data_IF_144890919926
#
_entry.id   IF_144890919926
#
_cell.length_a   1.000
_cell.length_b   1.000
_cell.length_c   1.000
_cell.angle_alpha   90.00
_cell.angle_beta   90.00
_cell.angle_gamma   90.00
#
_symmetry.space_group_name_H-M   'P 1'
#
loop_
_entity.id
_entity.type
_entity.pdbx_description
1 polymer ?
#
# COMPACT_ATOMS: atom_id res chain seq x y z
N UNK A 1 12.50 1.03 40.70
CA UNK A 1 13.80 0.86 39.83
C UNK A 1 14.80 2.43 39.69
N UNK A 2 15.83 2.27 40.02
CA UNK A 2 16.94 3.21 39.72
C UNK A 2 16.72 4.26 38.80
N UNK A 3 16.68 5.19 39.16
CA UNK A 3 16.33 6.58 37.92
C UNK A 3 18.31 6.84 37.70
N UNK A 4 18.58 6.35 36.62
CA UNK A 4 19.69 6.93 35.65
C UNK A 4 19.57 8.64 35.03
N UNK A 5 18.62 9.00 34.76
CA UNK A 5 18.73 10.34 34.19
C UNK A 5 17.62 11.11 34.83
N UNK A 6 18.10 12.32 35.25
CA UNK A 6 17.05 13.46 35.80
C UNK A 6 16.66 14.03 34.57
N UNK A 7 15.15 14.19 33.91
CA UNK A 7 14.80 15.01 32.77
C UNK A 7 14.09 15.88 33.29
N UNK A 8 13.93 17.55 32.38
CA UNK A 8 12.86 18.29 32.95
C UNK A 8 12.71 19.14 31.67
N UNK A 9 11.59 18.91 31.24
CA UNK A 9 11.30 20.11 30.01
C UNK A 9 11.57 21.55 30.27
N UNK A 10 12.22 22.26 29.48
CA UNK A 10 12.10 23.64 29.45
C UNK A 10 10.58 24.72 29.07
N UNK A 11 9.46 24.19 28.83
CA UNK A 11 8.32 24.12 28.62
C UNK A 11 7.54 23.08 28.66
N UNK A 12 6.26 23.28 29.46
CA UNK A 12 5.47 22.25 29.67
C UNK A 12 3.82 21.81 28.39
N UNK A 13 4.12 23.39 27.25
CA UNK A 13 3.36 23.61 26.40
C UNK A 13 4.04 24.01 25.09
N UNK A 14 4.38 23.35 23.82
CA UNK A 14 4.54 24.87 22.56
C UNK A 14 3.40 24.69 21.63
N UNK A 15 3.25 26.05 21.78
CA UNK A 15 2.86 26.66 20.14
C UNK A 15 3.47 26.42 18.81
N UNK A 16 2.73 25.46 18.17
CA UNK A 16 3.48 25.01 16.56
C UNK A 16 2.70 26.59 15.64
N UNK A 17 3.98 26.89 14.77
CA UNK A 17 3.67 27.96 13.44
C UNK A 17 3.94 27.48 12.78
N UNK A 18 3.24 27.53 11.67
CA UNK A 18 3.50 26.94 10.67
C UNK A 18 3.50 24.94 10.34
N UNK A 19 2.85 24.64 11.45
CA UNK A 19 3.05 23.21 11.65
C UNK A 19 4.93 22.56 12.75
N UNK A 20 5.39 23.62 13.03
CA UNK A 20 6.72 24.02 13.64
C UNK A 20 6.77 24.08 15.03
N UNK A 21 7.37 23.49 15.58
CA UNK A 21 8.00 23.81 17.15
C UNK A 21 9.11 23.60 17.49
N UNK A 22 9.77 23.61 18.77
CA UNK A 22 10.47 22.86 19.29
C UNK A 22 10.66 23.00 21.17
N UNK A 23 10.81 21.87 21.38
CA UNK A 23 11.19 21.20 23.40
C UNK A 23 12.37 21.39 23.40
N UNK A 24 12.69 21.90 24.31
CA UNK A 24 14.02 21.94 24.69
C UNK A 24 14.02 20.48 26.42
N UNK A 25 15.08 19.80 26.57
CA UNK A 25 14.98 19.69 27.69
C UNK A 25 16.28 19.63 28.15
N UNK A 26 16.32 19.58 29.58
CA UNK A 26 17.67 19.52 30.41
C UNK A 26 17.69 18.47 30.98
N UNK A 27 18.54 17.41 30.80
CA UNK A 27 18.98 16.16 31.11
C UNK A 27 20.24 15.94 32.02
N UNK A 28 20.18 15.88 33.41
CA UNK A 28 21.00 15.28 33.99
C UNK A 28 21.20 13.57 34.53
N UNK A 29 22.76 13.49 34.61
CA UNK A 29 23.04 12.12 34.03
C UNK A 29 23.68 11.58 35.73
N UNK A 30 22.74 10.99 36.44
CA UNK A 30 22.71 10.39 38.29
C UNK A 30 23.07 9.06 37.98
N UNK A 31 24.18 8.53 37.43
CA UNK A 31 24.95 7.36 37.75
C UNK A 31 25.95 7.38 37.70
N UNK A 32 27.17 6.26 38.25
CA UNK A 32 28.06 6.26 38.96
C UNK A 32 29.64 5.49 38.18
N UNK A 33 29.20 6.17 36.51
CA UNK A 33 29.91 5.61 35.59
C UNK A 33 29.74 6.83 34.08
N UNK A 34 31.01 6.78 33.44
CA UNK A 34 30.86 7.43 32.14
C UNK A 34 29.73 6.66 31.16
N UNK A 35 29.04 7.67 30.38
CA UNK A 35 27.82 6.05 29.55
C UNK A 35 27.81 7.18 28.38
N UNK A 36 27.70 6.25 26.88
CA UNK A 36 26.85 6.83 26.11
C UNK A 36 25.63 7.05 26.16
N UNK A 37 24.96 8.36 26.30
CA UNK A 37 23.55 8.16 26.22
C UNK A 37 23.08 8.34 25.63
N UNK A 38 21.64 7.98 24.74
CA UNK A 38 20.94 8.51 23.13
C UNK A 38 19.74 8.96 23.97
N UNK A 39 19.26 10.50 23.12
CA UNK A 39 17.93 10.76 23.54
C UNK A 39 17.17 10.54 22.50
N UNK A 40 15.89 9.82 22.74
CA UNK A 40 15.12 9.32 22.04
C UNK A 40 13.92 10.06 22.47
N UNK A 41 12.95 11.30 21.36
CA UNK A 41 11.72 11.68 21.43
C UNK A 41 10.28 10.77 21.04
N UNK A 42 9.60 10.56 21.67
CA UNK A 42 8.60 8.95 21.73
C UNK A 42 7.29 10.53 21.68
N UNK A 43 6.24 9.93 20.54
CA UNK A 43 5.14 10.81 20.52
C UNK A 43 4.43 10.21 20.86
N UNK A 44 3.24 11.07 21.58
CA UNK A 44 2.17 10.94 22.62
C UNK A 44 0.78 11.28 21.99
N UNK A 45 -0.38 11.02 22.68
CA UNK A 45 -1.92 11.92 22.58
C UNK A 45 -2.23 11.94 20.81
N UNK A 46 -1.48 10.44 20.02
CA UNK A 46 -2.30 10.59 18.61
C UNK A 46 -1.23 11.55 17.88
N UNK A 47 -0.09 11.88 18.35
CA UNK A 47 0.80 12.35 17.52
C UNK A 47 2.53 11.57 16.66
N UNK A 48 2.36 11.43 15.21
CA UNK A 48 3.56 10.76 14.89
C UNK A 48 4.69 10.52 15.28
N UNK A 49 5.68 9.77 15.48
CA UNK A 49 7.25 9.56 16.00
C UNK A 49 7.81 10.12 14.59
N UNK A 50 7.67 10.40 13.03
CA UNK A 50 8.32 10.78 12.37
C UNK A 50 7.90 12.53 12.34
N UNK A 51 6.90 13.37 13.39
CA UNK A 51 7.19 14.56 13.27
C UNK A 51 7.80 14.91 13.97
N UNK A 52 9.21 14.25 15.03
CA UNK A 52 9.31 14.39 16.47
C UNK A 52 11.23 14.07 15.70
N UNK A 53 11.71 14.99 15.89
CA UNK A 53 13.33 14.60 15.74
C UNK A 53 14.63 15.34 16.90
N UNK A 54 15.56 14.70 17.48
CA UNK A 54 16.35 15.38 18.29
C UNK A 54 17.51 15.85 17.52
N UNK A 55 17.87 17.42 17.86
CA UNK A 55 19.10 18.06 17.08
C UNK A 55 20.19 17.17 17.17
N UNK A 56 21.21 17.37 16.13
CA UNK A 56 22.13 16.31 16.28
C UNK A 56 22.99 17.39 17.07
N UNK A 57 23.98 16.38 18.01
CA UNK A 57 24.23 15.01 18.02
C UNK A 57 23.05 14.26 18.96
N UNK A 58 22.30 13.59 18.69
CA UNK A 58 21.18 13.23 19.60
C UNK A 58 22.15 12.05 20.62
N UNK A 59 23.40 11.31 20.77
CA UNK A 59 23.91 10.23 21.15
C UNK A 59 25.19 11.62 21.88
N UNK A 60 25.20 11.58 23.15
CA UNK A 60 26.15 12.19 23.73
C UNK A 60 26.85 11.46 25.14
N UNK A 61 28.43 11.43 25.29
CA UNK A 61 28.63 11.19 26.35
C UNK A 61 28.54 11.70 27.55
N UNK A 62 28.02 11.20 28.61
CA UNK A 62 28.12 11.86 29.83
C UNK A 62 28.47 11.31 31.21
N UNK A 63 29.22 12.28 31.32
CA UNK A 63 30.05 11.77 32.55
C UNK A 63 29.07 11.47 34.23
N UNK A 64 29.42 11.27 35.61
CA UNK A 64 28.23 11.34 36.42
C UNK A 64 27.83 12.40 37.02
N UNK A 65 26.63 12.59 37.20
CA UNK A 65 26.19 14.42 37.49
C UNK A 65 26.21 15.36 36.32
N UNK A 66 26.70 14.92 35.30
CA UNK A 66 27.09 15.85 34.07
C UNK A 66 25.27 15.97 33.53
N UNK A 67 25.24 17.65 33.28
CA UNK A 67 24.05 18.35 32.34
C UNK A 67 24.28 18.31 31.37
N UNK A 68 23.28 18.09 30.23
CA UNK A 68 23.07 17.92 29.01
C UNK A 68 21.56 18.78 28.82
N UNK A 69 21.81 19.70 27.59
CA UNK A 69 20.52 20.02 26.89
C UNK A 69 20.24 18.96 25.53
N UNK A 70 19.08 18.71 25.29
CA UNK A 70 18.76 18.32 24.12
C UNK A 70 17.59 19.03 23.58
N UNK A 71 17.49 19.15 22.32
CA UNK A 71 16.18 19.53 21.74
C UNK A 71 15.75 18.77 20.62
N UNK A 72 14.48 18.95 20.96
CA UNK A 72 13.67 18.16 20.20
C UNK A 72 12.54 19.08 19.29
N UNK A 73 12.69 18.90 17.83
CA UNK A 73 12.23 19.88 16.83
C UNK A 73 10.98 18.85 16.62
N UNK A 74 9.92 19.58 16.80
CA UNK A 74 8.01 19.01 16.15
C UNK A 74 8.02 19.84 14.68
N UNK A 75 7.30 19.06 13.60
CA UNK A 75 7.38 18.96 12.31
C UNK A 75 5.80 18.35 11.96
N UNK A 76 5.05 18.65 12.22
CA UNK A 76 3.51 18.31 12.09
C UNK A 76 3.14 19.24 10.79
N UNK A 77 2.78 17.62 9.52
CA UNK A 77 2.59 17.94 8.10
C UNK A 77 1.16 18.87 8.25
N UNK A 78 1.13 19.38 6.52
CA UNK A 78 0.02 19.94 6.31
C UNK A 78 -1.02 19.08 6.06
N UNK A 79 -2.29 19.69 6.53
CA UNK A 79 -3.25 18.61 6.39
C UNK A 79 -3.67 17.95 8.18
N UNK A 80 -2.55 18.14 8.78
CA UNK A 80 -2.58 17.38 10.30
C UNK A 80 -3.68 17.39 10.85
N UNK A 81 -4.65 16.71 11.81
CA UNK A 81 -6.23 17.71 12.14
C UNK A 81 -5.60 18.36 13.25
N UNK A 82 -6.37 18.95 13.70
CA UNK A 82 -6.65 20.10 14.57
C UNK A 82 -6.93 19.80 15.72
N UNK A 83 -6.37 19.52 16.48
CA UNK A 83 -6.36 19.40 18.35
C UNK A 83 -5.03 18.74 18.98
N UNK A 84 -4.77 18.92 20.29
CA UNK A 84 -4.09 18.94 21.10
C UNK A 84 -3.46 17.06 21.23
N UNK A 85 -2.20 17.04 21.08
CA UNK A 85 -0.85 16.09 21.01
C UNK A 85 0.33 16.13 22.17
N UNK A 86 1.24 15.16 22.05
CA UNK A 86 2.08 15.43 22.86
C UNK A 86 3.27 14.67 22.57
N UNK A 87 4.28 14.80 23.47
CA UNK A 87 5.64 14.04 23.27
C UNK A 87 6.45 14.11 24.35
N UNK A 88 7.07 13.32 24.91
CA UNK A 88 8.26 12.94 25.74
C UNK A 88 9.80 12.88 25.28
N UNK A 89 10.76 13.27 26.10
CA UNK A 89 12.25 12.89 25.77
C UNK A 89 12.41 11.40 26.58
N UNK A 90 12.89 10.17 26.38
CA UNK A 90 13.22 9.10 26.61
C UNK A 90 14.87 9.56 26.53
N UNK A 91 15.67 8.77 27.81
CA UNK A 91 16.79 8.84 27.48
C UNK A 91 17.49 7.15 27.68
N UNK A 92 18.54 6.80 26.96
CA UNK A 92 18.68 5.28 27.23
C UNK A 92 20.56 5.43 27.01
N UNK A 93 20.83 4.91 28.35
CA UNK A 93 22.61 4.23 27.85
C UNK A 93 22.31 2.89 26.76
N UNK A 94 23.26 3.94 25.80
CA UNK A 94 24.10 2.75 24.65
C UNK A 94 24.44 1.43 25.07
N UNK A 95 25.04 1.19 26.02
CA UNK A 95 26.04 0.40 26.57
C UNK A 95 24.79 -0.70 27.53
N UNK A 96 23.65 -0.22 27.74
CA UNK A 96 22.67 -1.21 28.94
C UNK A 96 21.04 -0.08 28.43
N UNK A 97 20.44 -1.04 27.29
CA UNK A 97 19.30 0.11 26.75
C UNK A 97 18.10 -0.62 27.74
N UNK A 98 18.73 -2.23 28.59
CA UNK A 98 17.15 -2.67 28.79
C UNK A 98 17.28 -2.03 30.26
N UNK A 99 18.39 -1.77 31.17
CA UNK A 99 18.29 -1.54 32.60
C UNK A 99 18.85 -0.09 33.13
N UNK A 100 19.09 0.64 31.82
CA UNK A 100 19.66 2.13 32.21
C UNK A 100 18.68 2.96 30.96
N UNK A 101 17.45 2.78 31.63
CA UNK A 101 16.73 4.16 31.01
C UNK A 101 15.79 5.00 31.57
N UNK A 102 15.42 6.02 31.55
CA UNK A 102 14.33 6.78 32.32
C UNK A 102 13.22 7.46 30.57
N UNK A 103 12.19 7.88 31.56
CA UNK A 103 11.53 8.42 30.67
C UNK A 103 11.09 9.69 30.99
N UNK A 104 10.89 11.07 29.89
CA UNK A 104 11.25 12.38 30.49
C UNK A 104 9.68 12.46 30.27
N UNK A 105 9.10 13.74 31.32
CA UNK A 105 7.77 14.32 31.30
C UNK A 105 7.23 14.52 30.63
N UNK A 106 5.98 14.63 30.21
CA UNK A 106 5.37 14.82 28.98
C UNK A 106 5.25 16.12 28.69
N UNK A 107 5.31 16.71 27.47
CA UNK A 107 5.25 18.12 26.85
C UNK A 107 4.21 18.29 26.02
N UNK A 108 3.01 19.33 26.16
CA UNK A 108 1.75 19.52 25.28
C UNK A 108 2.18 20.05 23.92
N UNK A 109 1.34 19.91 22.77
CA UNK A 109 1.87 20.83 21.69
C UNK A 109 0.12 20.93 20.76
N UNK A 110 0.17 22.31 20.43
CA UNK A 110 -1.26 22.42 19.92
C UNK A 110 -0.74 22.24 18.47
N UNK A 111 -1.62 21.75 17.46
CA UNK A 111 -1.72 21.97 16.12
C UNK A 111 -2.98 22.33 16.02
N UNK A 112 -2.73 24.11 15.39
CA UNK A 112 -4.24 24.78 14.94
C UNK A 112 -4.28 24.72 13.55
N UNK A 113 -5.28 25.08 13.34
CA UNK A 113 -6.14 24.65 11.92
C UNK A 113 -5.44 26.23 10.58
N UNK A 114 -5.19 25.68 9.89
CA UNK A 114 -4.47 25.50 8.86
C UNK A 114 -5.15 27.21 8.14
N UNK A 115 -5.01 28.70 8.68
CA UNK A 115 -6.06 29.45 7.47
C UNK A 115 -5.50 29.23 6.18
N UNK A 116 -6.21 28.58 5.37
CA UNK A 116 -5.78 28.14 3.62
C UNK A 116 -5.72 30.13 3.55
N UNK A 117 -5.28 30.67 2.96
CA UNK A 117 -4.55 31.71 1.96
C UNK A 117 -5.81 31.90 1.28
N UNK A 118 -6.62 33.04 1.57
CA UNK A 118 -7.46 33.70 0.26
C UNK A 118 -7.48 33.31 -0.94
N UNK A 119 -7.87 32.69 -1.47
CA UNK A 119 -7.38 32.63 -2.94
C UNK A 119 -7.57 33.52 -3.57
N UNK A 120 -6.49 34.40 -4.05
CA UNK A 120 -6.19 35.51 -5.17
C UNK A 120 -7.35 35.48 -6.11
N UNK A 121 -8.41 35.79 -6.37
CA UNK A 121 -9.57 36.41 -7.05
C UNK A 121 -8.30 36.37 -8.65
N UNK A 122 -8.58 34.71 -9.11
CA UNK A 122 -8.38 34.61 -10.58
C UNK A 122 -9.44 35.38 -11.55
N UNK A 123 -8.60 36.52 -11.98
CA UNK A 123 -9.21 37.21 -13.06
C UNK A 123 -9.21 36.34 -14.38
N UNK A 124 -10.40 37.02 -14.91
CA UNK A 124 -11.42 36.22 -15.71
C UNK A 124 -10.93 35.90 -17.08
N UNK A 125 -10.26 34.71 -17.44
CA UNK A 125 -9.81 34.61 -18.87
C UNK A 125 -10.53 34.91 -20.20
N UNK A 126 -9.71 36.43 -20.34
CA UNK A 126 -10.38 36.46 -21.71
C UNK A 126 -9.77 35.67 -22.74
N UNK A 127 -9.18 34.69 -23.08
CA UNK A 127 -8.90 33.75 -23.89
C UNK A 127 -10.23 33.11 -23.89
N UNK A 128 -11.04 32.09 -23.21
CA UNK A 128 -12.42 32.23 -23.26
C UNK A 128 -13.45 32.76 -24.27
N UNK A 129 -13.59 34.28 -23.94
CA UNK A 129 -13.99 35.05 -24.73
C UNK A 129 -13.41 35.08 -26.78
N UNK A 130 -12.37 34.87 -26.41
CA UNK A 130 -11.77 34.55 -28.07
C UNK A 130 -12.18 33.62 -28.39
N UNK A 131 -12.16 32.52 -27.88
CA UNK A 131 -12.36 30.80 -27.58
C UNK A 131 -13.31 30.76 -28.83
N UNK A 132 -14.45 31.13 -27.84
CA UNK A 132 -15.87 31.38 -27.82
C UNK A 132 -15.99 32.29 -29.28
N UNK A 133 -15.78 33.26 -29.46
CA UNK A 133 -16.07 34.29 -30.57
C UNK A 133 -15.37 33.54 -32.48
N UNK A 134 -14.35 32.89 -31.94
CA UNK A 134 -13.88 32.25 -32.88
C UNK A 134 -14.70 30.92 -33.55
N UNK A 135 -15.17 29.96 -32.51
CA UNK A 135 -15.94 28.51 -32.72
C UNK A 135 -17.25 29.39 -33.60
N UNK A 136 -17.71 30.69 -33.11
CA UNK A 136 -19.06 31.13 -33.53
C UNK A 136 -18.70 31.32 -34.81
N UNK A 137 -17.33 32.06 -35.31
CA UNK A 137 -17.54 32.27 -36.62
C UNK A 137 -17.01 31.19 -37.44
N UNK A 138 -16.42 30.22 -37.17
CA UNK A 138 -16.15 29.18 -37.60
C UNK A 138 -17.57 28.02 -38.08
N UNK A 139 -18.30 28.39 -36.93
CA UNK A 139 -19.93 27.76 -36.81
C UNK A 139 -20.76 28.25 -37.97
N UNK A 140 -20.82 29.48 -38.60
CA UNK A 140 -21.21 30.22 -39.27
C UNK A 140 -20.98 29.73 -40.71
N UNK A 141 -19.14 29.67 -40.70
CA UNK A 141 -18.50 29.61 -42.03
C UNK A 141 -18.81 28.06 -42.37
N UNK A 142 -18.43 27.38 -42.02
CA UNK A 142 -18.59 25.99 -41.91
C UNK A 142 -19.97 25.70 -42.55
N UNK A 143 -21.11 26.35 -41.57
CA UNK A 143 -22.24 25.95 -42.04
C UNK A 143 -23.38 26.33 -43.39
N UNK A 144 -22.60 27.31 -43.91
CA UNK A 144 -22.60 28.14 -45.35
C UNK A 144 -22.07 27.35 -46.29
N UNK A 145 -20.84 26.27 -45.60
CA UNK A 145 -19.78 25.95 -46.83
C UNK A 145 -20.63 24.16 -46.94
N UNK A 146 -21.17 23.79 -46.09
CA UNK A 146 -21.88 22.25 -45.47
C UNK A 146 -22.82 22.55 -46.59
N UNK A 147 -23.94 23.09 -46.18
CA UNK A 147 -25.47 23.52 -47.04
C UNK A 147 -24.93 23.82 -48.55
N UNK A 148 -24.05 24.01 -49.14
CA UNK A 148 -23.93 24.55 -50.81
C UNK A 148 -23.08 23.32 -51.21
N UNK A 149 -22.61 22.43 -50.50
CA UNK A 149 -21.68 21.33 -50.75
C UNK A 149 -22.22 19.40 -50.67
N UNK A 150 -22.69 19.21 -52.38
CA UNK A 150 -23.08 18.15 -52.20
C UNK A 150 -24.54 17.02 -51.91
N UNK A 151 -25.63 16.84 -52.24
CA UNK A 151 -25.65 16.19 -53.84
C UNK A 151 -25.11 14.91 -53.59
N UNK A 152 -26.03 13.78 -53.29
CA UNK A 152 -26.11 12.48 -53.80
C UNK A 152 -24.89 11.22 -53.63
N UNK A 153 -25.33 10.50 -52.98
CA UNK A 153 -25.53 9.16 -53.03
C UNK A 153 -26.06 7.94 -52.14
N UNK A 154 -27.43 7.24 -52.25
CA UNK A 154 -27.67 6.07 -51.60
C UNK A 154 -27.05 5.37 -51.71
N UNK A 155 -26.93 4.72 -50.15
CA UNK A 155 -26.37 3.08 -49.84
C UNK A 155 -26.42 2.69 -48.46
N UNK A 156 -28.10 2.41 -47.98
CA UNK A 156 -28.13 1.93 -46.38
C UNK A 156 -28.11 0.45 -46.82
N UNK A 157 -26.84 0.03 -46.53
CA UNK A 157 -26.83 -1.28 -45.97
C UNK A 157 -27.33 -1.58 -44.41
N UNK A 158 -28.28 -1.48 -44.11
CA UNK A 158 -28.32 -2.01 -42.84
C UNK A 158 -27.80 -3.10 -42.28
N UNK A 159 -26.50 -2.81 -41.69
CA UNK A 159 -25.76 -3.64 -40.54
C UNK A 159 -26.98 -3.98 -39.65
N UNK A 160 -27.51 -5.06 -39.00
CA UNK A 160 -28.20 -5.45 -37.98
C UNK A 160 -26.79 -5.39 -37.06
N UNK A 161 -26.15 -4.26 -36.55
CA UNK A 161 -25.39 -4.27 -35.16
C UNK A 161 -26.29 -4.69 -34.10
N UNK A 162 -26.26 -6.11 -33.73
CA UNK A 162 -26.49 -7.11 -32.72
C UNK A 162 -26.17 -6.21 -31.24
N UNK A 163 -26.67 -5.02 -30.88
CA UNK A 163 -26.26 -4.20 -29.87
C UNK A 163 -26.82 -5.07 -28.67
N UNK A 164 -25.81 -5.75 -28.44
CA UNK A 164 -25.67 -6.90 -26.77
C UNK A 164 -25.15 -5.07 -26.40
N UNK A 165 -25.88 -4.40 -25.45
CA UNK A 165 -26.04 -3.71 -25.20
C UNK A 165 -25.76 -4.03 -23.67
N UNK A 166 -24.39 -4.02 -23.89
CA UNK A 166 -23.13 -3.86 -22.45
C UNK A 166 -23.80 -3.03 -21.87
N UNK A 167 -24.68 -3.57 -20.95
CA UNK A 167 -25.48 -2.56 -19.66
C UNK A 167 -24.05 -2.05 -18.79
N UNK A 168 -23.04 -0.86 -19.12
CA UNK A 168 -22.90 0.02 -18.13
C UNK A 168 -22.76 -0.14 -16.97
N UNK A 169 -21.73 -0.57 -16.32
CA UNK A 169 -21.58 -1.21 -14.95
C UNK A 169 -21.66 0.28 -14.22
N UNK A 170 -22.59 0.54 -13.46
CA UNK A 170 -22.75 1.47 -12.51
C UNK A 170 -22.09 1.28 -11.64
N UNK A 171 -22.08 2.32 -9.96
CA UNK A 171 -20.94 2.05 -9.51
C UNK A 171 -22.00 1.16 -8.30
N UNK A 172 -23.34 0.82 -8.41
CA UNK A 172 -23.81 -0.16 -7.75
C UNK A 172 -23.71 -1.44 -7.91
N UNK A 173 -23.18 -1.54 -8.97
CA UNK A 173 -22.92 -3.03 -9.06
C UNK A 173 -21.42 -3.77 -8.13
N UNK A 174 -20.72 -2.50 -7.53
CA UNK A 174 -19.74 -2.77 -7.11
C UNK A 174 -19.63 -2.68 -5.28
N UNK A 175 -21.29 -2.33 -5.11
CA UNK A 175 -21.92 -2.22 -3.64
C UNK A 175 -21.48 -3.59 -2.62
N UNK A 176 -21.77 -3.75 -1.42
CA UNK A 176 -21.07 -4.99 -0.94
C UNK A 176 -20.61 -5.06 0.36
N UNK A 177 -20.31 -5.93 0.95
CA UNK A 177 -19.55 -6.11 2.16
C UNK A 177 -18.33 -7.50 1.44
N UNK A 178 -17.02 -7.37 1.23
CA UNK A 178 -15.70 -8.04 0.79
C UNK A 178 -15.39 -8.50 2.40
N UNK A 179 -14.90 -9.61 2.25
CA UNK A 179 -13.49 -9.82 3.57
C UNK A 179 -12.28 -10.63 2.19
N UNK A 180 -11.15 -9.96 3.18
CA UNK A 180 -9.84 -10.10 2.99
C UNK A 180 -8.85 -10.08 3.23
N UNK A 181 -7.46 -9.69 2.69
CA UNK A 181 -6.19 -9.30 3.18
C UNK A 181 -5.59 -8.20 3.18
N UNK A 182 -5.13 -7.92 4.01
CA UNK A 182 -4.00 -6.39 4.20
C UNK A 182 -3.12 -6.87 4.48
N UNK A 183 -2.39 -6.77 3.34
CA UNK A 183 -0.36 -7.61 3.49
C UNK A 183 -0.84 -9.02 3.92
N UNK A 184 -1.74 -9.57 3.99
CA UNK A 184 -1.40 -10.60 4.26
C UNK A 184 -2.67 -10.68 5.96
N UNK A 185 -2.66 -9.76 6.28
CA UNK A 185 -3.84 -9.55 7.88
C UNK A 185 -5.07 -9.70 7.61
N UNK A 186 -5.99 -10.44 8.43
CA UNK A 186 -7.03 -10.07 8.17
C UNK A 186 -7.87 -9.08 7.95
N UNK A 187 -8.49 -8.77 7.20
CA UNK A 187 -9.31 -7.18 6.89
C UNK A 187 -10.78 -7.45 6.05
N UNK A 188 -11.37 -6.75 5.89
CA UNK A 188 -12.95 -6.24 5.56
C UNK A 188 -13.04 -4.92 4.99
N UNK A 189 -13.41 -5.24 4.07
CA UNK A 189 -13.75 -3.49 3.21
C UNK A 189 -15.64 -3.70 2.85
N UNK A 190 -16.30 -2.56 2.64
CA UNK A 190 -17.46 -2.10 2.85
C UNK A 190 -17.26 -1.33 1.53
N UNK A 191 -18.05 -1.44 0.01
CA UNK A 191 -18.68 -0.51 -0.69
C UNK A 191 -19.77 0.10 -0.95
N UNK A 192 -20.18 1.31 -0.82
CA UNK A 192 -21.65 1.72 -0.65
C UNK A 192 -21.60 2.40 -1.92
N UNK A 193 -22.41 2.51 -2.70
CA UNK A 193 -22.91 3.56 -3.55
C UNK A 193 -23.87 4.50 -3.42
N UNK A 194 -23.46 5.60 -3.79
CA UNK A 194 -24.38 6.98 -3.45
C UNK A 194 -25.75 6.59 -4.06
N UNK A 195 -27.14 7.34 -4.18
CA UNK A 195 -27.84 6.90 -4.78
C UNK A 195 -28.01 7.38 -6.42
N UNK A 196 -27.07 8.05 -6.47
CA UNK A 196 -26.98 8.23 -7.98
C UNK A 196 -25.80 7.67 -8.35
N UNK A 197 -25.44 6.64 -7.92
CA UNK A 197 -24.43 5.70 -8.84
C UNK A 197 -23.26 6.20 -9.33
N UNK A 198 -22.60 7.27 -8.77
CA UNK A 198 -21.42 8.17 -9.23
C UNK A 198 -20.42 8.33 -8.36
N UNK A 199 -20.91 8.11 -7.43
CA UNK A 199 -19.75 8.35 -6.07
C UNK A 199 -19.68 6.23 -5.32
N UNK A 200 -18.76 6.15 -5.07
CA UNK A 200 -18.77 4.99 -4.15
C UNK A 200 -17.98 5.11 -2.48
N UNK A 201 -18.63 5.30 -1.64
CA UNK A 201 -18.06 5.27 -0.15
C UNK A 201 -17.44 3.89 0.05
N UNK A 202 -16.37 3.79 0.96
CA UNK A 202 -15.47 2.68 0.90
C UNK A 202 -15.24 2.90 2.85
N UNK A 203 -15.37 1.52 2.86
CA UNK A 203 -14.84 1.46 4.40
C UNK A 203 -13.99 0.28 4.71
N UNK A 204 -13.04 0.52 5.18
CA UNK A 204 -12.18 -0.67 5.30
C UNK A 204 -11.41 -1.09 6.37
N UNK A 205 -11.64 -2.00 7.05
CA UNK A 205 -10.88 -2.27 8.33
C UNK A 205 -9.97 -3.48 8.55
N UNK A 206 -8.83 -3.39 9.33
CA UNK A 206 -7.92 -3.89 9.36
C UNK A 206 -8.26 -4.86 10.90
N UNK A 207 -8.93 -5.78 10.62
CA UNK A 207 -9.51 -6.49 11.42
C UNK A 207 -8.21 -7.14 12.70
N UNK A 208 -7.21 -7.67 12.44
CA UNK A 208 -6.06 -7.75 13.58
C UNK A 208 -5.70 -6.95 14.18
N UNK A 209 -5.50 -5.15 13.53
CA UNK A 209 -5.25 -4.18 14.77
C UNK A 209 -6.76 -3.77 15.39
N UNK A 210 -7.80 -3.97 14.58
CA UNK A 210 -9.50 -3.09 14.91
C UNK A 210 -8.93 -1.43 14.64
N UNK A 211 -8.47 -1.21 13.58
CA UNK A 211 -8.37 -0.04 12.95
C UNK A 211 -9.34 0.10 11.59
N UNK A 212 -10.00 1.18 11.67
CA UNK A 212 -10.98 1.46 10.25
C UNK A 212 -10.20 2.84 9.80
N UNK A 213 -10.38 2.72 8.39
CA UNK A 213 -10.24 3.72 7.69
C UNK A 213 -11.57 4.21 6.50
N UNK A 214 -11.94 5.20 5.96
CA UNK A 214 -12.90 5.27 5.23
C UNK A 214 -12.66 6.39 4.28
N UNK A 215 -13.13 6.19 2.91
CA UNK A 215 -13.10 7.43 1.99
C UNK A 215 -13.71 7.47 1.16
N UNK A 216 -14.12 8.17 -0.02
CA UNK A 216 -15.03 8.60 -0.85
C UNK A 216 -14.72 9.34 -2.44
N UNK A 217 -15.16 8.56 -3.42
CA UNK A 217 -14.59 8.47 -4.48
C UNK A 217 -15.78 8.28 -5.57
N UNK A 218 -15.16 9.63 -6.60
CA UNK A 218 -16.20 9.50 -7.64
C UNK A 218 -15.95 7.85 -8.45
N UNK A 219 -16.64 7.91 -9.38
CA UNK A 219 -17.13 6.80 -10.13
C UNK A 219 -17.83 6.99 -11.81
N UNK A 220 -16.58 7.00 -12.39
CA UNK A 220 -16.75 7.38 -14.20
C UNK A 220 -17.16 5.56 -14.31
N UNK A 221 -18.65 5.06 -15.07
CA UNK A 221 -18.39 3.87 -15.15
C UNK A 221 -18.22 3.63 -16.45
N UNK A 222 -18.25 2.46 -16.96
CA UNK A 222 -17.89 2.21 -17.95
C UNK A 222 -17.25 0.63 -18.23
N UNK A 223 -16.64 0.25 -19.32
CA UNK A 223 -16.45 -1.18 -20.08
C UNK A 223 -14.92 -1.50 -19.37
N UNK A 224 -14.53 -0.70 -18.82
CA UNK A 224 -12.40 -0.73 -18.45
C UNK A 224 -12.44 -1.02 -17.09
N UNK A 225 -11.58 -1.91 -16.60
CA UNK A 225 -11.05 -1.74 -15.10
C UNK A 225 -10.63 -0.65 -14.85
N UNK A 226 -11.68 -0.49 -13.56
CA UNK A 226 -11.69 0.93 -12.65
C UNK A 226 -10.60 1.09 -12.01
N UNK A 227 -9.36 1.80 -12.00
CA UNK A 227 -8.53 1.86 -11.26
C UNK A 227 -8.53 3.42 -10.12
N UNK A 228 -8.86 3.20 -9.75
CA UNK A 228 -9.45 4.84 -8.50
C UNK A 228 -8.27 4.89 -7.62
N UNK A 229 -7.40 6.15 -8.08
CA UNK A 229 -6.46 6.41 -7.21
C UNK A 229 -6.52 7.02 -5.50
N UNK A 230 -5.81 7.37 -4.81
CA UNK A 230 -6.41 7.90 -3.35
C UNK A 230 -7.44 7.06 -3.01
N UNK A 231 -8.42 6.12 -3.22
CA UNK A 231 -9.22 5.72 -2.29
C UNK A 231 -9.45 6.36 -1.00
N UNK A 232 -8.58 6.40 -0.10
CA UNK A 232 -8.28 6.60 1.70
C UNK A 232 -7.55 7.74 1.55
N UNK A 233 -7.77 9.09 0.86
CA UNK A 233 -6.36 9.64 1.03
C UNK A 233 -5.10 10.16 0.75
N UNK A 234 -4.49 9.07 0.64
CA UNK A 234 -3.16 8.46 -0.02
C UNK A 234 -3.30 8.39 -1.58
N UNK A 235 -2.58 9.60 -2.48
CA UNK A 235 -2.27 9.33 -3.80
C UNK A 235 -2.06 8.43 -4.61
N UNK A 236 -1.30 8.16 -3.50
CA UNK A 236 -0.21 6.32 -3.70
C UNK A 236 -1.57 5.24 -3.87
N UNK A 237 -2.03 5.06 -3.32
CA UNK A 237 -3.28 4.04 -3.37
C UNK A 237 -3.92 3.74 -4.44
N UNK A 238 -4.05 2.65 -4.74
CA UNK A 238 -4.77 2.31 -5.80
C UNK A 238 -5.67 1.01 -5.44
N UNK A 239 -7.32 1.57 -6.00
CA UNK A 239 -8.15 0.38 -5.43
C UNK A 239 -8.83 -0.06 -7.23
N UNK A 240 -8.17 -1.16 -7.75
CA UNK A 240 -9.33 -1.68 -8.74
C UNK A 240 -10.06 -2.98 -8.90
N UNK A 241 -10.91 -2.63 -9.60
CA UNK A 241 -12.19 -3.12 -9.63
C UNK A 241 -12.11 -3.66 -11.15
N UNK A 242 -12.52 -5.27 -10.70
CA UNK A 242 -12.04 -6.24 -11.95
C UNK A 242 -13.62 -6.17 -13.46
N UNK A 243 -13.00 -6.08 -14.49
CA UNK A 243 -14.21 -6.13 -15.55
C UNK A 243 -14.80 -7.44 -15.63
N UNK A 244 -13.97 -8.86 -15.12
CA UNK A 244 -14.31 -9.87 -14.89
C UNK A 244 -15.43 -10.42 -13.87
N UNK A 245 -14.60 -9.76 -12.79
CA UNK A 245 -15.16 -10.84 -11.95
C UNK A 245 -15.61 -9.45 -10.89
N UNK A 246 -17.01 -9.38 -10.23
CA UNK A 246 -17.19 -8.49 -9.13
C UNK A 246 -17.20 -8.95 -7.76
N UNK A 247 -17.53 -9.89 -7.79
CA UNK A 247 -16.90 -10.08 -6.25
C UNK A 247 -15.39 -10.44 -5.89
N UNK A 248 -14.17 -10.02 -6.99
CA UNK A 248 -12.89 -10.03 -6.58
C UNK A 248 -12.67 -7.86 -6.52
N UNK A 249 -12.02 -7.87 -5.59
CA UNK A 249 -10.95 -6.42 -5.49
C UNK A 249 -9.83 -6.88 -4.98
N UNK A 250 -8.84 -6.29 -6.11
CA UNK A 250 -7.54 -5.76 -5.78
C UNK A 250 -7.33 -4.33 -5.25
N UNK A 251 -6.12 -4.02 -4.37
CA UNK A 251 -5.64 -2.73 -4.05
C UNK A 251 -4.34 -2.96 -3.96
N UNK A 252 -3.47 -1.80 -4.21
CA UNK A 252 -2.25 -1.34 -3.72
C UNK A 252 -2.25 -0.24 -2.81
N UNK A 253 -1.30 -0.41 -1.77
CA UNK A 253 -0.98 0.83 -0.66
C UNK A 253 0.25 1.09 -0.53
N UNK A 254 0.67 2.38 -0.19
CA UNK A 254 1.92 2.17 0.56
C UNK A 254 1.82 2.47 2.00
N UNK A 255 2.74 2.39 2.45
CA UNK A 255 3.15 2.53 3.88
C UNK A 255 4.51 3.05 4.08
N UNK A 256 4.81 4.23 4.59
CA UNK A 256 6.45 4.49 4.55
C UNK A 256 7.15 4.86 3.22
N UNK A 257 6.28 4.54 2.29
CA UNK A 257 7.35 4.57 0.89
C UNK A 257 7.59 3.42 0.45
N UNK A 258 6.95 2.19 0.84
CA UNK A 258 6.97 0.86 0.53
C UNK A 258 5.39 0.14 0.16
N UNK A 259 5.49 -0.14 -0.59
CA UNK A 259 4.07 -0.51 -1.27
C UNK A 259 3.36 -2.03 -0.68
N UNK A 260 2.59 -1.98 -0.55
CA UNK A 260 2.11 -3.86 0.32
C UNK A 260 0.54 -3.86 -0.45
N UNK A 261 -0.18 -5.24 -1.01
CA UNK A 261 -0.67 -5.60 -1.61
C UNK A 261 -2.40 -5.77 -0.96
N UNK A 262 -3.51 -5.74 -1.26
CA UNK A 262 -4.43 -5.71 -0.55
C UNK A 262 -5.73 -6.27 -1.50
N UNK A 263 -6.28 -7.82 -0.98
CA UNK A 263 -7.05 -8.31 -1.37
C UNK A 263 -8.17 -8.51 -1.19
N UNK A 264 -9.23 -8.46 -1.86
CA UNK A 264 -10.75 -9.02 -1.48
C UNK A 264 -12.05 -9.60 -1.90
N UNK A 265 -12.60 -10.14 -1.25
CA UNK A 265 -13.64 -11.55 -2.18
C UNK A 265 -14.82 -10.94 -1.30
N UNK A 266 -15.98 -10.92 -1.65
CA UNK A 266 -17.44 -11.67 -1.34
C UNK A 266 -16.98 -12.54 -0.19
N UNK A 267 -16.88 -13.52 -0.92
CA UNK A 267 -16.86 -14.94 0.02
C UNK A 267 -15.40 -14.98 1.31
N UNK A 268 -14.18 -13.57 0.67
CA UNK A 268 -13.08 -14.09 1.28
C UNK A 268 -12.37 -14.89 0.94
N UNK A 269 -10.83 -15.34 1.45
CA UNK A 269 -10.08 -16.08 0.70
C UNK A 269 -10.06 -17.45 1.89
N UNK A 270 -9.90 -18.63 1.51
CA UNK A 270 -9.92 -19.80 2.73
C UNK A 270 -8.57 -19.66 3.32
N UNK A 271 -7.23 -19.15 2.57
CA UNK A 271 -5.92 -19.55 3.02
C UNK A 271 -5.49 -18.33 3.88
N UNK A 272 -5.24 -18.61 4.93
CA UNK A 272 -4.33 -18.09 6.08
C UNK A 272 -2.86 -17.29 5.55
N UNK A 273 -2.90 -15.91 5.77
CA UNK A 273 -1.53 -15.71 5.30
C UNK A 273 -0.65 -15.77 5.75
N UNK A 274 0.34 -16.80 5.72
CA UNK A 274 2.10 -17.31 6.04
C UNK A 274 2.49 -16.23 6.71
N UNK A 275 2.54 -15.64 7.92
CA UNK A 275 3.78 -15.01 8.71
C UNK A 275 5.16 -15.17 7.64
N UNK A 276 5.86 -14.71 7.42
CA UNK A 276 7.39 -14.78 7.57
C UNK A 276 7.92 -13.75 6.21
N UNK A 277 8.43 -12.79 6.74
CA UNK A 277 9.94 -12.09 5.70
C UNK A 277 10.76 -12.07 7.06
N UNK A 278 11.51 -13.27 6.98
CA UNK A 278 13.17 -12.86 7.11
C UNK A 278 13.94 -12.51 5.79
N UNK A 279 15.28 -11.47 6.08
CA UNK A 279 15.55 -11.15 4.60
C UNK A 279 15.79 -11.84 3.94
N UNK A 280 16.67 -13.11 4.37
CA UNK A 280 17.32 -14.00 3.36
C UNK A 280 16.27 -15.04 2.49
N UNK A 281 15.18 -15.07 2.70
CA UNK A 281 14.12 -16.10 2.15
C UNK A 281 12.95 -15.21 1.15
N UNK A 282 13.60 -14.31 0.58
CA UNK A 282 12.65 -13.62 -0.38
C UNK A 282 12.21 -14.48 -1.31
N UNK A 283 13.66 -15.18 -1.67
CA UNK A 283 13.53 -16.25 -2.84
C UNK A 283 12.45 -17.54 -2.72
N UNK A 284 12.21 -18.04 -1.69
CA UNK A 284 11.24 -19.08 -1.47
C UNK A 284 10.02 -18.23 -1.24
N UNK A 285 9.65 -17.30 -1.00
CA UNK A 285 8.05 -16.29 -1.45
C UNK A 285 7.91 -16.10 -2.95
N UNK A 286 8.79 -15.75 -3.63
CA UNK A 286 8.61 -15.58 -5.20
C UNK A 286 8.65 -17.41 -5.76
N UNK A 287 9.03 -18.01 -5.37
CA UNK A 287 9.46 -18.94 -6.36
C UNK A 287 8.18 -20.03 -5.53
N UNK A 288 6.81 -20.66 -6.52
CA UNK A 288 6.31 -21.25 -6.78
C UNK A 288 5.08 -21.51 -7.65
N UNK A 289 3.84 -21.76 -7.84
CA UNK A 289 2.54 -21.88 -8.70
C UNK A 289 1.58 -20.99 -7.64
N UNK A 290 0.82 -20.37 -8.31
CA UNK A 290 -0.16 -19.52 -7.71
C UNK A 290 -1.52 -19.56 -8.63
N UNK A 291 -2.76 -19.50 -8.03
CA UNK A 291 -3.47 -19.51 -9.00
C UNK A 291 -4.77 -18.09 -8.67
N UNK A 292 -5.17 -17.49 -9.20
CA UNK A 292 -5.70 -16.54 -9.44
C UNK A 292 -6.32 -15.73 -10.21
N UNK A 293 -6.28 -14.29 -10.49
CA UNK A 293 -7.20 -13.46 -11.71
C UNK A 293 -6.78 -12.44 -11.99
N UNK A 294 -6.23 -12.20 -13.17
CA UNK A 294 -5.99 -10.90 -14.03
C UNK A 294 -7.44 -10.43 -14.74
N UNK A 295 -7.45 -9.50 -13.80
CA UNK A 295 -8.73 -8.74 -14.50
C UNK A 295 -9.83 -9.50 -14.22
N UNK A 296 -10.00 -10.00 -13.23
CA UNK A 296 -11.19 -11.25 -12.75
C UNK A 296 -11.04 -12.28 -13.66
N UNK A 297 -10.45 -12.63 -15.04
CA UNK A 297 -10.37 -14.00 -15.33
C UNK A 297 -9.30 -14.46 -15.09
N UNK A 298 -9.57 -15.85 -15.06
CA UNK A 298 -8.77 -17.22 -14.33
C UNK A 298 -7.36 -16.87 -14.54
N UNK A 299 -6.39 -17.23 -13.77
CA UNK A 299 -5.36 -16.92 -14.03
C UNK A 299 -4.05 -17.66 -13.18
N UNK A 300 -3.05 -18.63 -14.25
CA UNK A 300 -2.55 -18.91 -13.40
C UNK A 300 -0.52 -18.64 -13.04
N UNK A 301 0.29 -18.33 -12.46
CA UNK A 301 1.59 -17.70 -12.19
C UNK A 301 2.54 -18.39 -11.80
N UNK A 302 3.43 -18.71 -12.56
CA UNK A 302 4.40 -19.99 -11.83
C UNK A 302 5.93 -18.72 -12.10
N UNK A 303 6.63 -18.43 -10.74
CA UNK A 303 7.46 -17.72 -10.49
C UNK A 303 8.83 -19.08 -10.68
N UNK A 304 9.60 -18.75 -11.08
CA UNK A 304 10.82 -19.71 -10.41
C UNK A 304 12.05 -18.72 -10.67
N UNK A 305 13.29 -18.90 -9.69
CA UNK A 305 14.06 -18.05 -9.37
C UNK A 305 15.53 -18.89 -9.72
N UNK A 306 16.45 -17.99 -10.33
CA UNK A 306 17.84 -18.43 -10.64
C UNK A 306 18.96 -16.89 -10.57
N UNK A 307 19.70 -17.41 -9.59
CA UNK A 307 20.23 -16.42 -9.12
C UNK A 307 19.47 -15.11 -8.01
N UNK A 308 19.45 -14.07 -9.12
CA UNK A 308 18.91 -13.12 -8.81
C UNK A 308 17.83 -12.34 -9.38
N UNK A 309 17.09 -13.26 -10.64
CA UNK A 309 16.63 -13.46 -11.49
C UNK A 309 15.44 -14.19 -11.19
N UNK A 310 13.94 -13.58 -11.36
CA UNK A 310 12.85 -14.28 -11.51
C UNK A 310 12.22 -14.57 -12.74
N UNK A 311 12.17 -15.76 -13.33
CA UNK A 311 11.42 -16.03 -14.87
C UNK A 311 10.18 -16.01 -14.33
N UNK A 312 9.13 -15.46 -15.02
CA UNK A 312 7.87 -15.62 -14.65
C UNK A 312 7.51 -16.45 -16.20
N UNK A 313 6.06 -17.20 -15.40
CA UNK A 313 5.28 -17.83 -16.79
C UNK A 313 3.69 -17.12 -15.78
N UNK A 314 3.06 -16.47 -17.01
CA UNK A 314 1.76 -16.07 -16.27
C UNK A 314 0.90 -16.74 -17.70
N UNK A 315 -0.18 -17.50 -17.10
CA UNK A 315 -1.78 -17.94 -18.37
C UNK A 315 -2.37 -17.03 -18.02
N UNK A 316 -2.92 -16.29 -18.82
CA UNK A 316 -4.54 -15.94 -18.62
C UNK A 316 -5.86 -16.44 -19.49
N UNK A 317 -7.03 -17.34 -18.62
CA UNK A 317 -7.83 -17.51 -19.56
C UNK A 317 -8.72 -16.39 -20.57
N UNK A 318 -8.96 -16.77 -21.31
CA UNK A 318 -9.75 -15.81 -22.07
C UNK A 318 -11.24 -15.86 -22.39
N UNK A 319 -11.91 -14.19 -22.23
CA UNK A 319 -13.15 -14.98 -22.50
C UNK A 319 -14.26 -15.81 -23.66
N UNK A 320 -13.52 -15.93 -24.61
CA UNK A 320 -13.88 -16.79 -25.37
C UNK A 320 -13.38 -18.01 -25.64
N UNK A 321 -13.13 -18.40 -24.85
CA UNK A 321 -12.51 -19.98 -24.43
C UNK A 321 -11.40 -20.15 -24.96
N UNK A 322 -10.46 -20.16 -23.77
CA UNK A 322 -9.17 -19.93 -24.38
C UNK A 322 -8.30 -19.66 -23.47
N UNK A 323 -7.05 -19.87 -23.46
CA UNK A 323 -5.42 -19.30 -22.51
C UNK A 323 -4.90 -18.53 -23.42
N UNK A 324 -3.89 -17.69 -23.05
CA UNK A 324 -3.37 -16.93 -23.57
C UNK A 324 -2.06 -17.06 -22.63
N UNK A 325 -0.52 -17.37 -22.63
CA UNK A 325 0.53 -17.91 -21.69
C UNK A 325 1.84 -16.80 -22.42
N UNK A 326 2.32 -16.01 -21.41
CA UNK A 326 3.24 -14.55 -21.31
C UNK A 326 4.54 -15.36 -20.34
N UNK A 327 5.57 -15.47 -20.79
CA UNK A 327 6.66 -15.87 -20.07
C UNK A 327 7.49 -14.11 -20.36
N UNK A 328 8.46 -14.41 -19.59
CA UNK A 328 9.51 -12.85 -19.51
C UNK A 328 10.20 -13.41 -17.96
N UNK A 329 11.07 -12.76 -17.87
CA UNK A 329 12.30 -12.62 -17.45
C UNK A 329 12.98 -11.39 -16.13
N UNK A 330 12.60 -11.19 -14.84
CA UNK A 330 13.05 -9.93 -14.62
C UNK A 330 14.31 -9.70 -13.73
N UNK A 331 15.62 -9.15 -13.46
CA UNK A 331 16.35 -9.39 -12.57
C UNK A 331 15.97 -8.72 -11.49
N UNK A 332 15.65 -8.73 -10.38
CA UNK A 332 15.58 -8.71 -8.90
C UNK A 332 16.91 -7.77 -8.03
N UNK A 333 17.01 -6.93 -8.10
CA UNK A 333 18.42 -6.52 -7.76
C UNK A 333 18.25 -6.12 -6.20
N UNK A 334 19.13 -6.77 -5.26
CA UNK A 334 18.62 -7.21 -3.72
C UNK A 334 19.07 -5.84 -3.12
N UNK A 335 20.60 -5.42 -4.13
CA UNK A 335 21.71 -4.39 -3.55
C UNK A 335 20.73 -3.21 -3.15
N UNK A 336 20.43 -2.98 -1.52
CA UNK A 336 20.51 -2.00 -0.83
C UNK A 336 19.30 -1.99 0.47
N UNK A 337 18.06 -2.84 0.06
CA UNK A 337 17.04 -2.49 0.67
C UNK A 337 15.69 -3.84 0.69
N UNK A 338 15.82 -4.32 1.67
CA UNK A 338 15.38 -5.58 1.60
C UNK A 338 13.75 -5.72 1.68
N UNK A 339 13.19 -4.37 1.94
CA UNK A 339 12.06 -3.85 2.09
C UNK A 339 11.51 -3.64 0.41
N UNK A 340 12.05 -3.33 -0.15
CA UNK A 340 12.19 -3.25 -1.51
C UNK A 340 11.56 -4.52 -2.21
N UNK A 341 12.18 -6.02 -1.62
CA UNK A 341 12.30 -7.55 -2.25
C UNK A 341 10.99 -8.26 -2.41
N UNK A 342 10.03 -7.73 -1.90
CA UNK A 342 9.01 -7.79 -2.69
C UNK A 342 7.73 -7.84 -3.38
N UNK A 343 8.27 -6.62 -4.36
CA UNK A 343 8.06 -5.89 -5.19
C UNK A 343 9.10 -6.09 -6.32
N UNK A 344 7.85 -6.49 -7.46
CA UNK A 344 8.39 -6.61 -8.64
C UNK A 344 7.70 -5.88 -9.81
N UNK A 345 8.71 -4.87 -10.67
CA UNK A 345 8.61 -3.76 -11.17
C UNK A 345 9.00 -4.01 -12.78
N UNK A 346 8.06 -3.68 -13.80
CA UNK A 346 8.50 -3.57 -14.95
C UNK A 346 8.95 -4.92 -15.61
N UNK A 347 8.52 -6.20 -15.41
CA UNK A 347 8.35 -6.93 -15.87
C UNK A 347 7.65 -7.25 -17.13
N UNK A 348 8.49 -7.25 -18.31
CA UNK A 348 7.46 -7.24 -19.78
C UNK A 348 7.55 -8.84 -20.26
N UNK A 349 6.47 -9.53 -19.72
CA UNK A 349 6.23 -11.08 -20.65
C UNK A 349 5.72 -10.89 -22.12
N UNK A 350 6.07 -12.00 -22.93
CA UNK A 350 5.93 -12.05 -24.14
C UNK A 350 5.03 -12.99 -24.44
N UNK A 351 3.73 -13.44 -24.85
CA UNK A 351 2.95 -14.57 -25.59
C UNK A 351 4.00 -15.44 -26.01
N UNK A 352 3.47 -16.63 -26.12
CA UNK A 352 4.40 -17.51 -26.21
C UNK A 352 4.52 -17.63 -27.53
N UNK A 353 3.18 -17.37 -28.49
CA UNK A 353 3.10 -16.71 -29.93
C UNK A 353 3.62 -16.19 -30.58
N UNK A 354 4.38 -14.92 -29.80
CA UNK A 354 5.31 -13.56 -30.03
C UNK A 354 4.57 -12.23 -30.83
N UNK A 355 3.09 -12.68 -30.43
CA UNK A 355 2.52 -11.83 -31.05
C UNK A 355 1.87 -10.51 -30.13
N UNK A 356 2.22 -10.78 -28.90
CA UNK A 356 1.24 -9.65 -27.60
C UNK A 356 2.62 -9.32 -26.98
N UNK A 357 2.64 -8.77 -25.95
CA UNK A 357 3.13 -8.20 -24.74
C UNK A 357 2.58 -7.88 -23.54
N UNK A 358 2.46 -8.67 -22.05
CA UNK A 358 1.97 -7.61 -21.58
C UNK A 358 3.21 -7.13 -20.25
N UNK A 359 2.89 -6.23 -19.90
CA UNK A 359 4.02 -5.64 -18.51
C UNK A 359 3.22 -6.07 -17.54
N UNK A 360 4.06 -6.25 -16.52
CA UNK A 360 3.63 -6.26 -15.22
C UNK A 360 4.27 -4.83 -14.31
N UNK A 361 3.43 -3.86 -14.27
CA UNK A 361 3.74 -2.57 -13.67
C UNK A 361 4.42 -3.06 -12.44
N UNK A 362 3.55 -3.47 -11.22
CA UNK A 362 4.12 -3.82 -9.72
C UNK A 362 3.57 -5.28 -9.60
N UNK A 363 3.86 -6.34 -8.86
CA UNK A 363 3.49 -7.20 -8.47
C UNK A 363 4.43 -7.49 -7.24
N UNK A 364 3.56 -7.45 -6.20
CA UNK A 364 3.88 -7.52 -5.03
C UNK A 364 3.57 -9.35 -3.83
N UNK A 365 4.70 -9.21 -3.37
CA UNK A 365 4.18 -11.03 -2.58
C UNK A 365 4.03 -10.23 -0.98
N UNK A 366 2.56 -11.05 -0.10
CA UNK A 366 2.35 -9.96 0.29
C UNK A 366 3.65 -10.23 2.00
N UNK A 367 3.73 -9.33 2.47
CA UNK A 367 4.64 -9.40 3.65
C UNK A 367 4.39 -10.33 5.01
N UNK A 368 3.14 -10.06 5.34
CA UNK A 368 2.26 -11.19 6.04
C UNK A 368 1.75 -12.05 5.61
N UNK A 369 1.52 -12.15 4.51
CA UNK A 369 0.89 -13.37 3.90
C UNK A 369 1.47 -13.50 2.56
N UNK A 370 2.32 -14.70 2.30
CA UNK A 370 3.54 -15.00 1.20
C UNK A 370 3.04 -15.55 0.66
N UNK A 371 1.42 -16.30 0.63
CA UNK A 371 0.52 -17.01 -0.37
C UNK A 371 -0.20 -16.03 -1.21
N UNK A 372 -0.23 -14.75 -0.89
CA UNK A 372 -0.86 -14.22 -1.82
C UNK A 372 0.53 -12.99 -2.47
N UNK A 373 0.05 -13.14 -3.56
CA UNK A 373 0.36 -12.24 -4.70
C UNK A 373 -0.43 -11.20 -5.15
N UNK A 374 -0.22 -9.54 -4.92
CA UNK A 374 -1.19 -8.90 -5.79
C UNK A 374 -0.25 -7.48 -6.97
N UNK A 375 -0.90 -7.57 -8.17
CA UNK A 375 -0.36 -6.36 -8.63
C UNK A 375 -1.25 -6.15 -9.78
N UNK A 376 -0.17 -5.02 -10.41
CA UNK A 376 -1.27 -4.94 -11.66
C UNK A 376 0.09 -4.74 -12.92
N UNK A 377 -0.84 -5.37 -13.87
CA UNK A 377 -0.34 -5.21 -15.34
C UNK A 377 -0.78 -4.40 -16.16
N UNK A 378 -0.06 -3.56 -17.68
CA UNK A 378 -0.82 -3.37 -19.16
C UNK A 378 -1.10 -4.13 -19.65
N UNK A 379 -2.18 -4.60 -19.98
CA UNK A 379 -2.38 -5.45 -21.32
C UNK A 379 -1.86 -4.79 -22.56
N UNK A 380 -1.78 -6.22 -23.32
CA UNK A 380 -1.47 -5.54 -25.13
C UNK A 380 -1.69 -4.17 -25.64
N UNK A 381 -3.47 -4.16 -25.13
CA UNK A 381 -3.85 -3.08 -25.69
C UNK A 381 -3.87 -1.34 -24.73
N UNK A 382 -2.84 -1.78 -24.01
CA UNK A 382 -2.88 -0.74 -23.06
C UNK A 382 -3.73 -0.46 -21.69
N UNK A 383 -4.17 -1.42 -21.69
CA UNK A 383 -5.17 -0.98 -20.62
C UNK A 383 -4.66 -1.99 -19.23
N UNK A 384 -5.01 -1.30 -18.13
CA UNK A 384 -4.45 -1.34 -16.88
C UNK A 384 -4.91 -2.16 -15.88
N UNK A 385 -5.02 -3.01 -15.75
CA UNK A 385 -5.55 -4.30 -14.83
C UNK A 385 -4.98 -4.89 -13.71
N UNK A 386 -6.18 -4.78 -12.53
CA UNK A 386 -5.64 -5.94 -11.36
C UNK A 386 -4.93 -7.54 -11.49
N UNK A 387 -4.04 -7.62 -10.81
CA UNK A 387 -3.94 -8.81 -10.09
C UNK A 387 -4.26 -9.47 -9.11
N UNK A 388 -4.46 -10.46 -8.53
CA UNK A 388 -4.92 -11.65 -7.51
C UNK A 388 -4.20 -13.04 -7.65
N UNK A 389 -3.15 -13.15 -7.19
CA UNK A 389 -3.10 -15.13 -6.67
C UNK A 389 -2.79 -15.62 -5.59
N UNK A 390 -3.08 -16.76 -5.60
CA UNK A 390 -3.24 -17.13 -4.42
C UNK A 390 -1.97 -18.56 -4.73
N UNK A 391 -0.94 -19.07 -3.95
CA UNK A 391 -0.23 -19.95 -4.01
C UNK A 391 -0.71 -21.15 -3.91
N UNK A 392 -0.40 -22.47 -4.72
CA UNK A 392 -1.26 -23.22 -4.48
C UNK A 392 -0.78 -24.70 -3.73
N UNK A 393 0.43 -24.44 -3.45
CA UNK A 393 1.02 -24.82 -1.60
C UNK A 393 1.11 -23.70 -0.85
N UNK A 394 0.75 -24.21 0.45
CA UNK A 394 1.11 -23.30 1.45
C UNK A 394 2.58 -23.47 1.83
N UNK A 395 3.25 -22.45 1.79
CA UNK A 395 5.03 -22.18 2.50
C UNK A 395 4.83 -22.58 4.05
N UNK A 396 5.55 -23.45 4.44
CA UNK A 396 4.63 -23.81 5.72
C UNK A 396 5.79 -22.68 6.27
N UNK A 397 5.43 -22.37 7.78
CA UNK A 397 5.62 -20.95 8.37
C UNK A 397 6.90 -21.88 9.00
N UNK A 398 8.28 -20.38 8.64
CA UNK A 398 9.84 -20.92 8.79
C UNK A 398 9.67 -21.18 10.81
N UNK A 399 10.54 -22.56 10.83
CA UNK A 399 10.53 -22.05 12.40
C UNK A 399 9.41 -23.32 12.76
N UNK A 400 8.62 -23.62 12.57
CA UNK A 400 7.47 -24.71 13.15
C UNK A 400 8.68 -25.92 12.50
N UNK A 401 8.95 -26.49 13.10
CA UNK A 401 9.64 -27.98 13.16
C UNK A 401 8.66 -28.65 13.20
N UNK A 402 8.07 -29.46 12.02
CA UNK A 402 7.09 -30.48 11.88
C UNK A 402 7.85 -31.48 13.25
N UNK A 403 7.57 -31.78 14.34
CA UNK A 403 7.61 -32.92 14.86
C UNK A 403 7.30 -33.84 14.16
N UNK A 404 8.44 -34.07 13.41
CA UNK A 404 8.30 -35.29 12.76
C UNK A 404 7.98 -36.61 14.52
N UNK A 405 6.43 -37.39 13.93
CA UNK A 405 6.21 -38.36 14.72
C UNK A 405 7.22 -39.20 15.19
N UNK A 406 8.33 -38.90 16.20
CA UNK A 406 9.20 -40.30 16.42
C UNK A 406 8.25 -41.52 16.51
N UNK A 407 8.65 -41.96 15.81
CA UNK A 407 7.73 -43.33 15.67
C UNK A 407 7.91 -44.73 17.17
N UNK A 408 7.29 -44.64 17.73
CA UNK A 408 7.94 -45.27 19.22
C UNK A 408 7.53 -46.94 18.92
N UNK A 409 8.82 -47.05 18.01
CA UNK A 409 9.37 -48.56 18.20
C UNK A 409 10.91 -48.65 18.99
N UNK A 410 10.86 -47.87 20.36
CA UNK A 410 11.42 -48.43 21.39
C UNK A 410 11.22 -50.09 21.49
N UNK A 411 11.13 -50.66 20.75
CA UNK A 411 11.14 -52.20 21.37
C UNK A 411 12.33 -52.48 22.15
N UNK A 412 11.95 -52.07 23.18
CA UNK A 412 13.16 -52.60 24.55
C UNK A 412 13.18 -53.99 24.11
N UNK A 413 14.42 -54.46 23.62
CA UNK A 413 15.33 -55.41 24.10
C UNK A 413 15.06 -56.02 25.58
N UNK A 414 14.45 -56.64 25.93
CA UNK A 414 14.82 -57.44 27.36
C UNK A 414 15.98 -57.85 27.56
N UNK A 415 16.99 -57.26 28.27
CA UNK A 415 18.03 -57.78 29.01
C UNK A 415 17.67 -58.72 29.91
N UNK A 416 17.44 -60.38 29.08
CA UNK A 416 17.54 -61.47 29.67
C UNK A 416 18.95 -61.28 31.18
N UNK A 417 18.75 -61.09 32.13
CA UNK A 417 19.87 -61.42 33.37
C UNK A 417 20.13 -63.07 33.40
N UNK A 418 21.01 -63.40 32.65
CA UNK A 418 21.53 -64.90 32.72
C UNK A 418 22.59 -65.44 31.55
N UNK A 419 23.50 -65.14 31.68
CA UNK A 419 25.17 -65.14 31.02
C UNK A 419 26.15 -64.49 31.76
#
# INVERSE_FOLDING_TARGET
>A
MPNYYEISPTDDTLTLRDGKASASFTVRYVGNRTVEARAQPVALKGANDAWLEVESPATREMEPNQTQNFKVSVKAPPGTPTGDYALRLDMVSVDNTDEEYDQGPTVSFKVEESKEPEPEPIGFPWWLVVVIAVVLVLAIGGGTWYALSGDGTDGEEEEEEDDEATLAIDASGWSGDYRGRLDGRNASLRIQANEAGDNLRLIQRDLDRNATTNGEVSFSGGDNAHIITGPFGDSNERLILHRHDRDLISMLGKWRGVSFGRVFARGGFDRSGGRNFDDDRWKAYWQGKFEGHTDGLESRLSATIGGNTVNLVLSVDNPDGGSTTYVGTRNMNPGSDPTRMHVLEGARLESLEGNETLTIKELLVHTWGSNYVTGIAEMPDGTEVGQIFIREKDVPAPGRFELIPIQPEIRMHRINPGN
#
